data_IF_167080907005
#
_entry.id   IF_167080907005
#
_cell.length_a   1.000
_cell.length_b   1.000
_cell.length_c   1.000
_cell.angle_alpha   90.00
_cell.angle_beta   90.00
_cell.angle_gamma   90.00
#
_symmetry.space_group_name_H-M   'P 1'
#
loop_
_entity.id
_entity.type
_entity.pdbx_description
1 polymer ?
#
# COMPACT_ATOMS: atom_id res chain seq x y z
N UNK A 1 27.35 43.64 -6.75
CA UNK A 1 25.98 42.40 -6.96
C UNK A 1 26.97 41.32 -7.25
N UNK A 2 26.96 40.32 -6.38
CA UNK A 2 26.84 39.02 -6.27
C UNK A 2 25.53 38.06 -5.29
N UNK A 3 25.39 37.04 -5.67
CA UNK A 3 24.49 36.14 -5.26
C UNK A 3 25.00 35.47 -3.61
N UNK A 4 24.60 35.09 -2.70
CA UNK A 4 25.02 34.46 -1.45
C UNK A 4 24.27 33.25 -2.13
N UNK A 5 25.48 32.23 -1.89
CA UNK A 5 25.70 30.57 -1.97
C UNK A 5 24.98 30.00 -1.19
N UNK A 6 23.62 29.32 -0.96
CA UNK A 6 23.05 28.73 -0.25
C UNK A 6 23.75 27.61 0.25
N UNK A 7 24.46 27.04 1.81
CA UNK A 7 25.26 26.19 2.26
C UNK A 7 24.30 24.72 2.00
N UNK A 8 24.64 23.84 1.28
CA UNK A 8 24.03 22.52 1.71
C UNK A 8 24.30 21.65 2.58
N UNK A 9 23.19 21.54 3.91
CA UNK A 9 23.72 21.17 4.56
C UNK A 9 23.54 19.36 4.34
N UNK A 10 24.52 18.72 4.01
CA UNK A 10 23.98 17.58 4.40
C UNK A 10 23.71 17.17 6.08
N UNK A 11 22.87 16.19 5.52
CA UNK A 11 22.32 15.11 7.38
C UNK A 11 23.26 14.05 6.96
N UNK A 12 23.56 13.32 7.90
CA UNK A 12 23.86 12.24 8.63
C UNK A 12 23.14 10.96 9.17
N UNK A 13 23.09 9.79 8.73
CA UNK A 13 22.40 8.67 8.87
C UNK A 13 22.34 8.08 10.44
N UNK A 14 20.70 8.40 10.63
CA UNK A 14 20.85 7.80 11.72
C UNK A 14 19.91 6.86 12.07
N UNK A 15 19.52 5.52 11.42
CA UNK A 15 18.82 4.80 11.38
C UNK A 15 18.44 4.21 12.41
N UNK A 16 16.69 3.70 12.43
CA UNK A 16 15.80 3.21 12.90
C UNK A 16 15.81 1.58 12.53
N UNK A 17 16.91 1.06 13.00
CA UNK A 17 17.15 -0.76 12.39
C UNK A 17 16.56 -1.15 13.78
N UNK A 18 14.97 -1.20 13.86
CA UNK A 18 14.87 -2.54 14.90
C UNK A 18 14.79 -4.09 14.60
N UNK A 19 15.26 -4.51 13.37
CA UNK A 19 15.45 -5.94 12.72
C UNK A 19 16.39 -6.29 12.19
N UNK A 20 17.31 -5.52 11.59
CA UNK A 20 18.77 -6.06 10.60
C UNK A 20 19.65 -6.45 11.28
N UNK A 21 19.72 -7.20 12.41
CA UNK A 21 20.25 -8.44 12.69
C UNK A 21 19.75 -9.42 13.36
N UNK A 22 18.47 -9.65 13.38
CA UNK A 22 17.59 -10.92 13.73
C UNK A 22 16.37 -11.12 12.81
N UNK A 23 17.20 -12.34 12.00
CA UNK A 23 15.64 -12.79 11.15
C UNK A 23 14.45 -13.51 11.80
N UNK A 24 13.08 -12.31 11.73
CA UNK A 24 11.87 -12.57 12.28
C UNK A 24 11.63 -14.31 11.29
N UNK A 25 10.85 -14.96 12.11
CA UNK A 25 10.23 -16.15 11.34
C UNK A 25 8.90 -15.71 11.04
N UNK A 26 8.63 -16.34 10.09
CA UNK A 26 6.94 -15.89 9.78
C UNK A 26 6.36 -17.16 9.07
N UNK A 27 5.53 -17.40 8.79
CA UNK A 27 4.41 -18.45 8.78
C UNK A 27 3.08 -17.57 7.65
N UNK A 28 2.77 -18.17 6.54
CA UNK A 28 1.73 -17.55 5.83
C UNK A 28 0.07 -18.22 6.46
N UNK A 29 -0.49 -17.57 7.01
CA UNK A 29 -1.92 -18.00 7.68
C UNK A 29 -3.36 -16.34 7.30
N UNK A 30 -3.96 -17.11 7.09
CA UNK A 30 -4.97 -16.34 7.16
C UNK A 30 -4.96 -14.91 5.70
N UNK A 31 -4.32 -15.78 5.09
CA UNK A 31 -4.35 -14.17 3.35
C UNK A 31 -3.16 -13.18 3.89
N UNK A 32 -2.45 -13.44 5.38
CA UNK A 32 -1.24 -12.06 5.76
C UNK A 32 -0.52 -13.15 5.86
N UNK A 33 0.01 -12.21 6.53
CA UNK A 33 2.20 -12.82 7.00
C UNK A 33 1.84 -12.83 8.30
N UNK A 34 2.13 -14.07 9.32
CA UNK A 34 2.36 -13.81 10.43
C UNK A 34 3.86 -14.38 11.07
N UNK A 35 3.74 -13.52 11.98
CA UNK A 35 5.26 -13.45 12.68
C UNK A 35 5.56 -14.02 14.10
N UNK A 36 6.57 -14.81 14.53
CA UNK A 36 6.72 -15.49 15.72
C UNK A 36 6.94 -14.64 16.94
N UNK A 37 6.06 -14.55 17.92
CA UNK A 37 6.33 -13.56 18.91
C UNK A 37 7.44 -13.41 19.30
N UNK A 38 8.31 -14.85 19.59
CA UNK A 38 9.30 -15.18 20.30
C UNK A 38 10.31 -14.13 20.03
N UNK A 39 10.63 -14.10 18.19
CA UNK A 39 11.61 -13.16 17.51
C UNK A 39 11.52 -12.25 18.10
N UNK A 40 10.40 -11.46 17.69
CA UNK A 40 9.94 -9.83 17.90
C UNK A 40 10.11 -9.24 19.47
N UNK A 41 10.31 -10.65 20.29
CA UNK A 41 10.30 -10.01 21.57
C UNK A 41 12.32 -9.95 21.78
N UNK A 42 12.81 -11.28 20.59
CA UNK A 42 14.37 -11.04 21.27
C UNK A 42 14.63 -9.90 20.45
N UNK A 43 14.03 -9.38 19.80
CA UNK A 43 14.60 -8.00 18.95
C UNK A 43 14.31 -6.93 19.93
N UNK A 44 13.24 -6.57 20.13
CA UNK A 44 12.93 -5.46 21.00
C UNK A 44 13.68 -5.43 22.39
N UNK A 45 14.27 -6.76 22.69
CA UNK A 45 14.75 -6.95 24.12
C UNK A 45 16.35 -7.51 24.23
N UNK A 46 17.01 -7.25 25.69
CA UNK A 46 18.03 -8.17 25.61
C UNK A 46 17.56 -9.02 26.51
N UNK A 47 16.47 -9.90 26.47
CA UNK A 47 16.40 -10.78 27.33
C UNK A 47 17.14 -12.22 26.60
N UNK A 48 17.78 -12.44 27.18
CA UNK A 48 19.04 -13.92 27.21
C UNK A 48 17.38 -15.40 26.87
N UNK A 49 16.57 -15.14 27.32
CA UNK A 49 15.32 -16.25 27.23
C UNK A 49 13.85 -15.18 26.92
N UNK A 50 13.78 -14.96 25.21
CA UNK A 50 12.53 -14.43 25.03
C UNK A 50 11.49 -15.20 25.76
N UNK A 51 10.82 -16.85 25.68
CA UNK A 51 10.04 -17.36 25.64
C UNK A 51 9.39 -16.90 27.33
N UNK A 52 10.75 -17.29 28.27
CA UNK A 52 10.29 -16.52 29.11
C UNK A 52 9.63 -14.92 29.68
N UNK A 53 10.56 -14.03 28.69
CA UNK A 53 10.06 -12.75 28.25
C UNK A 53 8.47 -12.58 27.93
N UNK A 54 8.18 -13.56 27.60
CA UNK A 54 6.63 -13.73 27.16
C UNK A 54 5.49 -13.76 28.04
N UNK A 55 6.09 -14.88 28.89
CA UNK A 55 5.18 -15.35 30.25
C UNK A 55 5.05 -14.29 30.77
N UNK A 56 6.25 -13.20 30.78
CA UNK A 56 6.48 -12.44 31.83
C UNK A 56 5.42 -11.21 31.46
N UNK A 57 5.59 -10.78 29.99
CA UNK A 57 5.00 -9.28 29.48
C UNK A 57 2.77 -9.81 29.50
N UNK A 58 2.61 -11.02 29.51
CA UNK A 58 1.47 -11.68 30.18
C UNK A 58 1.15 -11.18 31.31
N UNK A 59 1.71 -11.96 32.31
CA UNK A 59 1.96 -11.06 33.78
C UNK A 59 1.67 -10.11 34.09
N UNK A 60 2.65 -9.40 33.57
CA UNK A 60 2.47 -7.74 33.78
C UNK A 60 1.57 -7.01 33.00
N UNK A 61 0.59 -7.63 31.85
CA UNK A 61 -0.24 -7.03 31.75
C UNK A 61 -1.54 -7.87 31.39
N UNK A 62 -2.10 -7.70 32.30
CA UNK A 62 -3.56 -8.66 32.54
C UNK A 62 -4.48 -8.75 31.11
N UNK A 63 -4.24 -7.08 30.59
CA UNK A 63 -5.41 -7.04 29.47
C UNK A 63 -4.78 -7.43 28.24
N UNK A 64 -3.61 -7.45 28.02
CA UNK A 64 -2.89 -8.33 26.60
C UNK A 64 -3.19 -9.99 27.25
N UNK A 65 -2.91 -10.40 28.76
CA UNK A 65 -2.99 -11.81 28.87
C UNK A 65 -4.52 -12.03 28.60
N UNK A 66 -5.68 -11.40 28.96
CA UNK A 66 -7.26 -11.64 28.40
C UNK A 66 -7.50 -11.33 27.13
N UNK A 67 -6.48 -10.82 26.44
CA UNK A 67 -7.02 -11.16 24.63
C UNK A 67 -5.76 -11.81 23.70
N UNK A 68 -4.95 -12.69 24.94
CA UNK A 68 -3.98 -13.49 24.18
C UNK A 68 -4.37 -14.38 23.24
N UNK A 69 -5.00 -15.01 23.65
CA UNK A 69 -5.96 -16.15 23.00
C UNK A 69 -6.62 -15.54 21.17
N UNK A 70 -6.77 -14.01 21.20
CA UNK A 70 -7.05 -13.41 20.09
C UNK A 70 -5.87 -13.32 18.85
N UNK A 71 -4.87 -13.07 19.86
CA UNK A 71 -3.76 -12.21 19.51
C UNK A 71 -2.71 -13.02 19.21
N UNK A 72 -2.00 -14.18 20.04
CA UNK A 72 -1.15 -15.34 19.68
C UNK A 72 -2.13 -16.33 19.04
N UNK A 73 -1.18 -17.24 17.65
CA UNK A 73 -2.15 -18.04 17.10
C UNK A 73 -1.30 -19.10 16.69
N UNK A 74 -0.62 -20.22 17.39
CA UNK A 74 0.25 -21.18 17.36
C UNK A 74 0.44 -21.81 16.22
N UNK A 75 1.22 -21.40 14.94
CA UNK A 75 1.72 -21.86 13.57
C UNK A 75 2.73 -23.02 13.21
N UNK A 76 2.53 -23.62 12.58
CA UNK A 76 3.71 -24.25 11.97
C UNK A 76 5.05 -23.40 11.29
N UNK A 77 5.90 -23.25 11.71
CA UNK A 77 7.19 -22.32 11.55
C UNK A 77 7.99 -23.21 11.02
N UNK A 78 9.30 -23.21 10.24
CA UNK A 78 10.23 -24.01 9.87
C UNK A 78 11.40 -23.12 10.79
N UNK A 79 11.91 -23.99 11.00
CA UNK A 79 13.41 -23.78 11.99
C UNK A 79 14.31 -24.74 11.87
N UNK A 80 15.80 -24.47 12.57
CA UNK A 80 17.38 -25.08 12.49
C UNK A 80 16.61 -26.91 12.89
N UNK A 81 15.80 -26.67 13.96
CA UNK A 81 15.66 -28.19 14.28
C UNK A 81 14.30 -28.90 13.46
N UNK A 82 13.94 -28.14 12.19
CA UNK A 82 13.22 -28.67 11.72
C UNK A 82 11.55 -27.81 12.32
N UNK A 83 10.17 -28.36 11.67
CA UNK A 83 8.99 -27.64 11.94
C UNK A 83 8.88 -27.36 13.05
N UNK A 84 8.07 -26.52 14.03
CA UNK A 84 7.78 -26.48 15.03
C UNK A 84 6.66 -25.36 14.99
N UNK A 85 5.82 -25.47 16.32
CA UNK A 85 4.88 -24.84 16.72
C UNK A 85 4.63 -23.56 17.37
N UNK A 86 4.87 -22.94 17.08
CA UNK A 86 5.15 -21.21 17.68
C UNK A 86 4.01 -20.44 17.67
N UNK A 87 4.07 -19.64 19.04
CA UNK A 87 3.16 -18.54 18.97
C UNK A 87 3.39 -17.05 18.02
N UNK A 88 2.40 -17.24 16.92
CA UNK A 88 2.87 -16.46 15.76
C UNK A 88 1.13 -15.10 15.63
N UNK A 89 1.92 -13.83 15.75
CA UNK A 89 1.08 -13.23 15.67
C UNK A 89 1.07 -12.10 13.93
N UNK A 90 -0.41 -11.86 13.29
CA UNK A 90 -0.46 -10.50 12.45
C UNK A 90 0.40 -9.32 13.16
N UNK A 91 -0.05 -8.56 11.94
CA UNK A 91 0.76 -7.22 11.79
C UNK A 91 0.29 -6.29 13.09
N UNK A 92 -0.93 -6.82 13.35
CA UNK A 92 -1.67 -5.83 14.54
C UNK A 92 -1.86 -6.49 15.41
N UNK A 93 -1.38 -7.85 15.95
CA UNK A 93 -1.56 -8.13 17.21
C UNK A 93 -0.13 -8.10 17.38
N UNK A 94 0.88 -8.02 16.55
CA UNK A 94 2.20 -7.59 17.26
C UNK A 94 2.68 -6.07 17.65
N UNK A 95 1.91 -5.21 17.05
CA UNK A 95 1.45 -4.00 17.40
C UNK A 95 1.26 -4.15 18.99
N UNK A 96 0.03 -4.36 18.87
CA UNK A 96 -0.47 -4.46 20.58
C UNK A 96 1.01 -5.25 21.25
N UNK A 97 1.31 -6.12 21.49
CA UNK A 97 2.32 -6.84 22.09
C UNK A 97 3.45 -6.00 22.47
N UNK A 98 3.58 -5.16 21.34
CA UNK A 98 4.86 -4.17 20.96
C UNK A 98 4.73 -3.44 22.54
N UNK A 99 3.46 -2.62 22.61
CA UNK A 99 3.35 -1.64 23.55
C UNK A 99 3.34 -2.01 24.51
N UNK A 100 3.32 -3.47 25.40
CA UNK A 100 3.95 -4.04 26.55
C UNK A 100 4.51 -4.16 26.45
N UNK A 101 5.81 -3.75 25.78
CA UNK A 101 7.23 -4.22 25.77
C UNK A 101 7.63 -2.85 26.81
N UNK A 102 8.39 -3.25 28.22
CA UNK A 102 8.72 -2.02 29.05
C UNK A 102 10.64 -2.13 28.18
N UNK A 103 10.87 -1.98 27.41
CA UNK A 103 12.45 -1.95 26.57
C UNK A 103 12.47 -0.93 25.84
N UNK A 104 13.41 -0.22 26.36
CA UNK A 104 14.10 1.04 25.24
C UNK A 104 14.43 0.58 23.76
N UNK A 105 14.17 -0.18 23.27
CA UNK A 105 14.61 -0.90 22.42
C UNK A 105 13.23 -0.77 21.61
N UNK A 106 12.50 -0.85 22.14
CA UNK A 106 10.47 -0.87 21.89
C UNK A 106 10.37 0.43 21.35
N UNK A 107 11.15 1.70 22.20
CA UNK A 107 10.67 2.77 22.44
C UNK A 107 10.38 3.47 21.25
N UNK A 108 11.31 3.62 20.48
CA UNK A 108 11.32 4.08 19.18
C UNK A 108 9.80 3.70 18.43
N UNK A 109 9.39 2.63 18.29
CA UNK A 109 8.47 1.89 17.70
C UNK A 109 7.29 2.86 18.50
N UNK A 110 7.33 2.47 19.73
CA UNK A 110 5.63 3.04 20.16
C UNK A 110 5.54 4.77 20.09
N UNK A 111 6.65 5.57 20.10
CA UNK A 111 6.93 6.85 19.55
C UNK A 111 6.54 7.12 18.07
N UNK A 112 6.35 5.97 17.83
CA UNK A 112 6.05 6.24 16.01
C UNK A 112 4.82 5.73 15.79
N UNK A 113 3.97 5.01 17.00
CA UNK A 113 2.71 4.57 16.75
C UNK A 113 2.36 5.96 17.18
N UNK A 114 2.68 6.34 18.01
CA UNK A 114 2.25 7.80 18.77
C UNK A 114 2.05 8.60 17.77
N UNK A 115 2.85 8.56 16.95
CA UNK A 115 3.12 10.04 15.97
C UNK A 115 1.63 9.49 15.06
N UNK A 116 2.32 8.53 14.33
CA UNK A 116 0.67 7.81 13.53
C UNK A 116 -0.53 8.40 14.07
N UNK A 117 -0.47 8.28 15.31
CA UNK A 117 -1.79 8.08 15.73
C UNK A 117 -2.11 10.10 15.78
N UNK A 118 -1.50 10.36 16.51
CA UNK A 118 -1.33 12.03 15.72
C UNK A 118 -1.71 12.63 14.46
N UNK A 119 -0.73 12.15 13.56
CA UNK A 119 -1.28 12.53 12.10
C UNK A 119 -2.44 12.21 11.61
N UNK A 120 -3.30 10.94 12.31
CA UNK A 120 -4.52 10.59 11.68
C UNK A 120 -5.67 11.64 12.70
N UNK A 121 -5.42 11.85 14.06
CA UNK A 121 -5.87 12.85 13.95
C UNK A 121 -6.03 14.30 13.78
N UNK A 122 -4.67 14.70 13.24
CA UNK A 122 -5.02 15.67 12.23
C UNK A 122 -5.22 15.84 10.56
N UNK A 123 -5.26 14.81 10.24
CA UNK A 123 -6.40 13.94 9.03
C UNK A 123 -7.93 14.35 9.15
N UNK A 124 -8.08 14.25 10.08
CA UNK A 124 -10.06 14.29 10.31
C UNK A 124 -9.57 15.79 10.63
N UNK A 125 -9.24 16.66 11.39
CA UNK A 125 -9.51 18.08 11.23
C UNK A 125 -9.21 18.67 10.25
N UNK A 126 -7.60 18.18 9.07
CA UNK A 126 -7.47 18.69 7.84
C UNK A 126 -7.58 17.24 6.91
N UNK A 127 -8.08 17.38 6.23
CA UNK A 127 -8.57 15.91 5.07
C UNK A 127 -7.42 16.25 3.85
N UNK A 128 -7.26 17.32 4.11
CA UNK A 128 -6.17 17.66 2.65
C UNK A 128 -4.85 17.09 3.07
N UNK A 129 -4.51 16.91 4.51
CA UNK A 129 -3.52 16.54 4.87
C UNK A 129 -3.26 14.89 4.59
N UNK A 130 -4.29 14.24 4.29
CA UNK A 130 -4.40 12.75 4.06
C UNK A 130 -3.97 12.53 2.38
N UNK A 131 -4.38 14.06 1.39
CA UNK A 131 -4.06 13.84 0.36
C UNK A 131 -2.74 14.02 0.07
N UNK A 132 -2.21 14.99 0.79
CA UNK A 132 -0.81 15.27 0.65
C UNK A 132 -0.44 13.29 1.53
N UNK A 133 -0.56 13.33 1.74
CA UNK A 133 0.55 12.29 2.28
C UNK A 133 0.01 10.66 1.38
N UNK A 134 -0.95 10.62 0.70
CA UNK A 134 -1.22 10.09 -0.60
C UNK A 134 0.14 10.07 -1.48
N UNK A 135 0.60 11.46 -1.63
CA UNK A 135 1.34 11.71 -2.53
C UNK A 135 2.51 11.47 -2.14
N UNK A 136 3.19 11.84 -0.93
CA UNK A 136 5.12 11.53 -0.19
C UNK A 136 4.37 10.17 -0.65
N UNK A 137 3.57 9.60 -0.16
CA UNK A 137 3.90 7.81 -0.42
C UNK A 137 4.19 7.21 -1.48
N UNK A 138 3.66 8.07 -3.02
CA UNK A 138 4.23 7.76 -4.67
C UNK A 138 5.48 8.21 -4.63
N UNK A 139 5.69 9.23 -4.47
CA UNK A 139 7.43 9.93 -4.29
C UNK A 139 8.08 9.55 -3.65
N UNK A 140 7.88 8.79 -2.33
CA UNK A 140 9.00 8.04 -1.56
C UNK A 140 9.22 6.56 -2.55
N UNK A 141 8.38 6.10 -3.24
CA UNK A 141 8.03 5.11 -3.97
C UNK A 141 8.94 5.56 -5.56
N UNK A 142 9.37 6.68 -5.69
CA UNK A 142 10.48 6.66 -6.76
C UNK A 142 9.19 7.34 -7.49
N UNK A 143 8.16 7.75 -7.98
CA UNK A 143 6.95 7.49 -8.89
C UNK A 143 7.33 9.17 -9.69
N UNK A 144 7.16 9.48 -10.43
CA UNK A 144 7.24 11.24 -11.03
C UNK A 144 5.91 11.86 -10.72
N UNK A 145 6.30 12.91 -10.50
CA UNK A 145 4.90 14.09 -9.87
C UNK A 145 3.82 14.28 -11.05
N UNK A 146 3.85 14.23 -11.96
CA UNK A 146 3.24 14.41 -13.05
C UNK A 146 2.25 12.97 -12.98
N UNK A 147 2.74 11.86 -13.37
CA UNK A 147 2.22 10.67 -12.98
C UNK A 147 1.39 10.55 -11.83
N UNK A 148 1.82 11.19 -10.62
CA UNK A 148 1.50 10.85 -9.61
C UNK A 148 -0.09 11.77 -9.06
N UNK A 149 -0.02 13.07 -9.95
CA UNK A 149 -1.37 13.34 -10.11
C UNK A 149 -1.92 13.23 -11.28
N UNK A 150 -1.87 12.62 -12.12
CA UNK A 150 -2.49 11.85 -12.94
C UNK A 150 -2.90 10.68 -12.31
N UNK A 151 -2.29 10.05 -11.34
CA UNK A 151 -2.74 8.83 -10.75
C UNK A 151 -3.97 9.47 -9.36
N UNK A 152 -3.85 10.12 -8.81
CA UNK A 152 -4.62 10.44 -7.96
C UNK A 152 -6.21 10.89 -8.57
N UNK A 153 -6.26 11.24 -9.59
CA UNK A 153 -7.57 11.96 -10.70
C UNK A 153 -7.99 10.49 -11.14
N UNK A 154 -7.39 9.76 -11.33
CA UNK A 154 -7.91 8.43 -11.69
C UNK A 154 -8.28 7.53 -10.27
N UNK A 155 -7.89 8.06 -9.28
CA UNK A 155 -8.95 7.50 -8.20
C UNK A 155 -10.08 7.62 -7.87
N UNK A 156 -10.17 9.32 -8.40
CA UNK A 156 -11.31 10.45 -8.53
C UNK A 156 -12.09 9.43 -9.07
N UNK A 157 -11.97 9.42 -10.07
CA UNK A 157 -12.79 8.95 -11.59
C UNK A 157 -13.30 7.78 -11.14
N UNK A 158 -12.22 7.06 -10.64
CA UNK A 158 -13.04 5.31 -10.37
C UNK A 158 -13.92 5.58 -9.02
N UNK A 159 -13.65 6.61 -8.21
CA UNK A 159 -14.42 6.36 -7.42
C UNK A 159 -15.65 6.74 -7.54
N UNK A 160 -15.79 7.83 -8.39
CA UNK A 160 -17.34 8.71 -8.96
C UNK A 160 -18.17 7.51 -9.46
N UNK A 161 -17.11 6.32 -10.40
CA UNK A 161 -17.80 5.29 -11.16
C UNK A 161 -18.64 4.30 -10.23
N UNK A 162 -17.92 3.62 -9.08
CA UNK A 162 -18.19 2.65 -8.24
C UNK A 162 -19.45 3.77 -7.43
N UNK A 163 -19.54 4.93 -7.26
CA UNK A 163 -20.09 5.63 -6.24
C UNK A 163 -21.86 5.28 -7.44
N UNK A 164 -21.56 5.56 -8.70
CA UNK A 164 -22.61 5.26 -9.77
C UNK A 164 -23.10 4.02 -9.59
N UNK A 165 -22.23 2.87 -9.76
CA UNK A 165 -22.79 1.87 -9.88
C UNK A 165 -23.79 1.14 -8.43
N UNK A 166 -23.32 2.02 -7.49
CA UNK A 166 -23.52 1.61 -5.99
C UNK A 166 -25.11 2.29 -5.95
N UNK A 167 -25.07 3.33 -6.41
CA UNK A 167 -26.46 3.71 -6.56
C UNK A 167 -27.45 3.37 -7.48
N UNK A 168 -26.84 2.64 -8.47
CA UNK A 168 -27.73 1.71 -9.83
C UNK A 168 -28.08 0.20 -9.16
N UNK A 169 -27.93 -0.20 -7.75
CA UNK A 169 -27.78 -1.52 -7.41
C UNK A 169 -27.08 -2.22 -7.97
N UNK A 170 -25.54 -2.14 -8.12
CA UNK A 170 -24.77 -3.35 -8.79
C UNK A 170 -23.92 -3.79 -7.58
N UNK A 171 -24.29 -4.75 -7.25
CA UNK A 171 -23.26 -5.10 -6.31
C UNK A 171 -21.57 -5.37 -6.13
N UNK A 172 -21.55 -4.54 -4.79
CA UNK A 172 -19.84 -4.79 -4.86
C UNK A 172 -19.20 -6.20 -4.98
N UNK A 173 -18.06 -6.20 -5.34
CA UNK A 173 -16.79 -7.24 -5.16
C UNK A 173 -16.93 -8.08 -7.03
N UNK A 174 -17.82 -8.47 -7.28
CA UNK A 174 -17.41 -9.39 -8.14
C UNK A 174 -18.48 -8.96 -9.59
N UNK A 175 -19.40 -7.83 -9.38
CA UNK A 175 -20.13 -7.68 -10.47
C UNK A 175 -19.12 -6.23 -10.74
N UNK A 176 -18.52 -5.70 -10.14
CA UNK A 176 -17.68 -4.46 -10.24
C UNK A 176 -16.71 -4.99 -10.84
N UNK A 177 -15.91 -5.88 -10.51
CA UNK A 177 -14.73 -6.81 -11.11
C UNK A 177 -15.22 -6.92 -12.92
N UNK A 178 -16.00 -7.33 -13.17
CA UNK A 178 -16.72 -7.91 -14.51
C UNK A 178 -16.85 -6.71 -15.10
N UNK A 179 -17.78 -5.84 -14.24
CA UNK A 179 -17.65 -4.40 -15.17
C UNK A 179 -16.47 -3.52 -15.44
N UNK A 180 -15.46 -3.72 -14.36
CA UNK A 180 -14.17 -3.43 -14.97
C UNK A 180 -13.03 -4.13 -15.36
N UNK A 181 -13.71 -5.39 -16.00
CA UNK A 181 -13.13 -5.88 -16.98
C UNK A 181 -14.00 -5.58 -18.48
N UNK A 182 -14.49 -5.43 -18.57
CA UNK A 182 -15.52 -5.08 -19.58
C UNK A 182 -14.43 -4.09 -20.53
N UNK A 183 -14.96 -2.49 -19.15
CA UNK A 183 -14.16 -1.41 -19.53
C UNK A 183 -12.86 -1.17 -20.24
N UNK A 184 -12.13 -2.37 -19.38
CA UNK A 184 -10.73 -2.67 -19.81
C UNK A 184 -10.38 -2.76 -21.14
N UNK A 185 -11.26 -3.97 -21.27
CA UNK A 185 -11.21 -5.12 -22.62
C UNK A 185 -11.85 -3.73 -23.88
N UNK A 186 -12.65 -3.40 -23.46
CA UNK A 186 -13.37 -2.58 -24.71
C UNK A 186 -12.73 -1.40 -25.46
N UNK A 187 -11.23 -0.74 -23.69
CA UNK A 187 -10.86 0.24 -23.97
C UNK A 187 -9.28 -0.57 -24.47
N UNK A 188 -8.28 -1.08 -24.59
CA UNK A 188 -7.36 -1.82 -24.55
C UNK A 188 -7.34 -3.16 -25.15
N UNK A 189 -8.39 -3.58 -25.26
CA UNK A 189 -8.80 -4.83 -26.28
C UNK A 189 -8.15 -6.41 -24.89
N UNK A 190 -7.68 -5.98 -24.17
CA UNK A 190 -7.23 -6.95 -23.18
C UNK A 190 -7.81 -6.82 -21.78
N UNK A 191 -8.00 -7.71 -21.12
CA UNK A 191 -8.49 -7.60 -19.30
C UNK A 191 -7.61 -7.08 -18.59
N UNK A 192 -8.03 -6.88 -17.58
CA UNK A 192 -6.82 -6.41 -16.01
C UNK A 192 -6.12 -7.56 -16.12
N UNK A 193 -6.75 -8.74 -16.21
CA UNK A 193 -5.44 -9.89 -16.08
C UNK A 193 -4.40 -10.50 -17.03
N UNK A 194 -4.84 -9.80 -17.89
CA UNK A 194 -3.99 -10.45 -19.14
C UNK A 194 -3.20 -9.16 -19.05
N UNK A 195 -3.47 -7.73 -18.89
CA UNK A 195 -2.52 -6.56 -18.89
C UNK A 195 -1.59 -6.61 -17.84
N UNK A 196 -1.54 -7.20 -16.53
CA UNK A 196 -0.91 -7.31 -15.88
C UNK A 196 0.05 -8.47 -15.98
N UNK A 197 -0.09 -9.41 -17.14
CA UNK A 197 0.26 -10.22 -17.62
C UNK A 197 1.87 -9.30 -18.42
N UNK A 198 0.93 -8.96 -19.02
CA UNK A 198 1.93 -7.91 -19.92
C UNK A 198 3.00 -7.05 -19.50
N UNK A 199 2.64 -6.51 -18.20
CA UNK A 199 3.68 -5.57 -17.44
C UNK A 199 4.09 -6.65 -16.65
N UNK A 200 4.36 -7.50 -16.79
CA UNK A 200 5.44 -8.70 -15.82
C UNK A 200 4.88 -8.47 -14.26
N UNK A 201 3.79 -8.48 -13.86
CA UNK A 201 3.32 -8.66 -12.78
C UNK A 201 2.43 -9.79 -12.09
N UNK A 202 2.57 -10.82 -12.96
CA UNK A 202 2.38 -11.92 -12.99
C UNK A 202 2.23 -12.84 -11.63
N UNK A 203 3.59 -12.31 -10.58
CA UNK A 203 4.50 -12.96 -9.46
C UNK A 203 4.05 -12.27 -8.42
N UNK A 204 3.68 -10.70 -8.91
CA UNK A 204 3.27 -9.65 -7.77
C UNK A 204 1.90 -9.26 -7.83
N UNK A 205 1.78 -10.33 -6.99
CA UNK A 205 0.10 -10.79 -6.22
C UNK A 205 -0.70 -9.69 -5.90
N UNK A 206 0.29 -8.75 -5.05
CA UNK A 206 -0.22 -7.70 -4.55
C UNK A 206 -0.10 -6.32 -5.59
N UNK A 207 0.28 -6.44 -6.54
CA UNK A 207 0.84 -5.19 -7.42
C UNK A 207 -0.39 -4.69 -8.28
N UNK A 208 -0.77 -3.79 -7.88
CA UNK A 208 -1.77 -2.84 -8.57
C UNK A 208 -1.76 -2.84 -9.77
N UNK A 209 -2.21 -2.85 -10.66
CA UNK A 209 -2.41 -2.86 -12.53
C UNK A 209 -1.81 -1.24 -12.47
N UNK A 210 -3.07 -0.52 -12.08
CA UNK A 210 -2.69 1.16 -12.38
C UNK A 210 -1.30 2.17 -11.81
N UNK A 211 -1.03 1.10 -10.98
CA UNK A 211 0.60 1.75 -10.36
C UNK A 211 1.71 1.49 -10.88
N UNK A 212 1.63 0.31 -12.45
CA UNK A 212 2.51 0.52 -13.40
C UNK A 212 1.98 0.30 -14.51
N UNK A 213 0.98 1.11 -14.36
CA UNK A 213 0.45 2.04 -16.19
C UNK A 213 1.34 2.91 -16.47
N UNK A 214 1.61 3.33 -17.68
CA UNK A 214 1.93 4.44 -18.01
C UNK A 214 0.89 5.83 -18.49
N UNK A 215 1.29 6.76 -18.18
CA UNK A 215 0.50 8.34 -18.59
C UNK A 215 -0.60 7.90 -19.79
N UNK A 216 -0.63 7.39 -20.39
CA UNK A 216 -1.62 7.16 -21.67
C UNK A 216 -2.28 6.28 -21.21
N UNK A 217 -1.74 4.84 -20.31
CA UNK A 217 -2.58 4.09 -20.27
C UNK A 217 -3.67 4.35 -18.92
N UNK A 218 -3.45 5.01 -18.01
CA UNK A 218 -3.80 5.92 -17.34
C UNK A 218 -5.09 6.85 -17.60
N UNK A 219 -4.46 7.80 -18.95
CA UNK A 219 -5.51 8.61 -19.09
C UNK A 219 -6.62 7.93 -19.87
N UNK A 220 -6.49 6.53 -20.82
CA UNK A 220 -7.10 6.38 -21.76
C UNK A 220 -8.16 4.92 -20.48
N UNK A 221 -7.77 5.22 -19.28
CA UNK A 221 -8.23 4.08 -18.03
C UNK A 221 -9.54 5.40 -17.94
N UNK A 222 -8.88 6.53 -17.36
CA UNK A 222 -9.49 7.41 -17.21
C UNK A 222 -11.07 8.11 -18.12
N UNK A 223 -10.89 7.93 -19.29
CA UNK A 223 -11.93 8.24 -20.27
C UNK A 223 -12.68 7.05 -20.57
N UNK A 224 -12.15 5.96 -20.08
CA UNK A 224 -13.08 5.12 -20.42
C UNK A 224 -14.17 4.74 -19.08
N UNK A 225 -13.57 5.12 -17.57
CA UNK A 225 -14.38 5.48 -16.93
C UNK A 225 -15.27 6.28 -16.52
N UNK A 226 -14.95 7.53 -16.51
CA UNK A 226 -15.52 9.35 -17.14
C UNK A 226 -16.65 8.46 -17.81
N UNK A 227 -16.47 8.05 -19.28
CA UNK A 227 -17.20 7.78 -20.18
C UNK A 227 -18.57 6.68 -19.94
N UNK A 228 -17.87 5.90 -18.89
CA UNK A 228 -18.68 4.73 -18.46
C UNK A 228 -19.57 4.99 -17.82
N UNK A 229 -19.46 6.10 -16.74
CA UNK A 229 -20.32 6.98 -15.32
C UNK A 229 -21.67 7.80 -16.30
N UNK A 230 -20.88 8.69 -17.36
CA UNK A 230 -21.51 9.58 -18.08
C UNK A 230 -22.89 8.87 -18.89
N UNK A 231 -22.69 7.91 -19.43
CA UNK A 231 -23.48 6.95 -20.17
C UNK A 231 -24.51 5.94 -19.01
N UNK A 232 -23.69 5.53 -18.41
CA UNK A 232 -24.88 4.98 -17.15
C UNK A 232 -25.91 5.83 -16.49
N UNK A 233 -25.94 7.07 -15.92
CA UNK A 233 -26.28 8.62 -15.95
C UNK A 233 -27.52 9.14 -17.18
N UNK A 234 -26.73 9.15 -18.59
CA UNK A 234 -27.74 9.53 -19.22
C UNK A 234 -28.91 8.18 -19.69
N UNK A 235 -28.22 7.24 -19.78
CA UNK A 235 -29.08 5.88 -20.62
C UNK A 235 -29.88 5.36 -19.02
N UNK A 236 -29.54 5.96 -17.60
CA UNK A 236 -30.22 5.79 -16.50
C UNK A 236 -30.38 4.09 -16.54
N UNK A 237 -29.04 3.31 -16.56
CA UNK A 237 -28.68 2.15 -16.50
C UNK A 237 -29.01 1.55 -15.08
N UNK A 238 -29.90 0.86 -14.75
CA UNK A 238 -30.39 0.04 -13.68
C UNK A 238 -29.81 -1.41 -13.14
N UNK A 239 -29.43 -1.71 -12.70
CA UNK A 239 -28.71 -2.98 -12.11
C UNK A 239 -27.50 -3.11 -12.99
N UNK A 240 -27.16 -4.74 -12.39
CA UNK A 240 -25.69 -5.05 -13.13
C UNK A 240 -25.71 -5.14 -14.97
N UNK A 241 -27.13 -5.62 -15.54
CA UNK A 241 -27.14 -5.64 -16.81
C UNK A 241 -26.98 -4.63 -17.74
N UNK A 242 -27.76 -3.64 -17.27
CA UNK A 242 -27.93 -1.90 -17.54
C UNK A 242 -26.37 -1.53 -17.83
N UNK A 243 -25.71 -1.54 -16.22
CA UNK A 243 -24.38 -1.06 -16.16
C UNK A 243 -23.33 -1.93 -17.34
N UNK A 244 -23.65 -3.27 -17.54
CA UNK A 244 -22.40 -3.94 -18.14
C UNK A 244 -22.94 -3.73 -19.53
N UNK A 245 -24.20 -2.95 -20.25
CA UNK A 245 -23.57 -2.25 -21.47
C UNK A 245 -23.23 -0.85 -21.82
N UNK A 246 -23.58 0.17 -20.12
CA UNK A 246 -22.90 1.19 -20.23
C UNK A 246 -20.85 0.96 -20.26
N UNK A 247 -20.70 -0.11 -19.16
CA UNK A 247 -19.64 -0.42 -19.22
C UNK A 247 -18.63 -0.80 -20.70
N UNK A 248 -19.29 -1.61 -21.40
CA UNK A 248 -18.57 -1.93 -22.61
C UNK A 248 -18.68 -0.24 -23.89
N UNK A 249 -20.08 0.09 -23.87
CA UNK A 249 -19.83 1.86 -24.59
C UNK A 249 -19.05 2.34 -24.07
N UNK A 250 -18.91 2.89 -22.64
CA UNK A 250 -18.04 4.05 -22.23
C UNK A 250 -16.17 3.38 -22.43
N UNK A 251 -16.15 2.55 -22.51
CA UNK A 251 -14.64 1.84 -22.67
C UNK A 251 -14.53 1.79 -24.28
N UNK A 252 -15.60 1.21 -24.65
CA UNK A 252 -15.37 1.55 -26.65
C UNK A 252 -15.33 3.05 -26.80
N UNK A 253 -15.71 3.91 -26.42
CA UNK A 253 -15.19 5.28 -26.44
C UNK A 253 -13.31 5.92 -26.44
N UNK A 254 -13.40 5.39 -25.20
CA UNK A 254 -11.69 5.58 -24.86
C UNK A 254 -11.14 4.50 -25.81
N UNK A 255 -11.78 3.32 -26.45
CA UNK A 255 -11.13 2.39 -27.06
C UNK A 255 -10.81 2.72 -28.32
N UNK A 256 -11.57 3.94 -29.41
CA UNK A 256 -12.23 4.48 -30.36
C UNK A 256 -10.88 5.21 -30.03
N UNK A 257 -10.85 6.38 -29.42
CA UNK A 257 -9.62 6.95 -29.69
C UNK A 257 -8.71 6.82 -28.93
N UNK A 258 -8.21 6.19 -28.26
CA UNK A 258 -6.79 5.21 -27.80
C UNK A 258 -6.29 4.56 -29.74
N UNK A 259 -7.35 3.83 -30.62
CA UNK A 259 -6.91 3.19 -31.26
C UNK A 259 -6.43 4.19 -32.75
N UNK A 260 -7.60 5.34 -32.51
CA UNK A 260 -7.32 6.72 -33.58
C UNK A 260 -5.52 7.19 -33.06
N UNK A 261 -5.68 7.37 -32.22
CA UNK A 261 -4.29 7.96 -31.87
C UNK A 261 -2.93 7.18 -31.91
N UNK A 262 -2.90 6.07 -31.77
CA UNK A 262 -2.28 5.04 -32.14
C UNK A 262 -2.22 5.34 -33.86
N UNK A 263 -2.91 4.89 -34.45
CA UNK A 263 -3.17 4.63 -35.95
C UNK A 263 -2.52 6.42 -36.60
N UNK A 264 -2.36 7.43 -35.80
CA UNK A 264 -1.58 8.93 -35.85
C UNK A 264 -0.01 8.60 -35.41
N UNK A 265 0.19 8.01 -34.30
CA UNK A 265 1.38 7.76 -33.64
C UNK A 265 2.51 6.72 -34.60
N UNK A 266 1.87 5.63 -34.66
CA UNK A 266 2.57 4.29 -35.09
C UNK A 266 2.86 3.66 -33.90
N UNK A 267 2.60 4.32 -32.43
CA UNK A 267 2.98 3.64 -31.33
C UNK A 267 2.08 2.92 -30.18
N UNK A 268 1.96 1.81 -30.09
CA UNK A 268 0.57 1.25 -29.15
C UNK A 268 0.75 2.12 -28.09
N UNK A 269 0.05 1.95 -27.31
CA UNK A 269 -0.61 2.59 -25.70
C UNK A 269 -0.29 1.58 -24.73
N UNK A 270 -0.80 0.41 -25.10
CA UNK A 270 -0.13 -0.55 -24.06
C UNK A 270 1.13 -1.33 -24.44
N UNK A 271 1.93 -1.24 -23.67
CA UNK A 271 2.97 -1.70 -23.22
C UNK A 271 3.85 -2.30 -21.87
N UNK A 272 4.78 -2.89 -22.17
CA UNK A 272 5.64 -3.55 -21.02
C UNK A 272 5.81 -2.67 -20.04
N UNK A 273 6.05 -1.54 -20.54
CA UNK A 273 6.65 -0.40 -19.52
C UNK A 273 6.36 -0.59 -18.04
N UNK A 274 6.78 -0.75 -16.87
CA UNK A 274 5.85 -1.12 -15.62
C UNK A 274 7.15 0.00 -14.43
N UNK A 275 6.65 -0.10 -13.20
CA UNK A 275 7.17 0.87 -12.20
C UNK A 275 7.71 -0.09 -11.06
N UNK A 276 8.03 -1.38 -11.61
CA UNK A 276 8.45 -2.46 -10.50
C UNK A 276 10.14 -1.90 -10.07
N UNK A 277 9.95 -1.75 -9.12
CA UNK A 277 11.55 -1.77 -8.07
C UNK A 277 12.22 -2.96 -9.09
N UNK A 278 13.51 -2.61 -9.70
CA UNK A 278 14.53 -3.54 -9.95
C UNK A 278 14.86 -5.20 -8.70
N UNK A 279 14.55 -6.36 -9.14
CA UNK A 279 14.47 -7.22 -7.83
C UNK A 279 14.63 -7.34 -6.60
N UNK A 280 15.39 -6.92 -6.34
CA UNK A 280 15.57 -6.45 -5.29
C UNK A 280 14.50 -5.95 -3.62
N UNK A 281 13.55 -5.42 -4.05
CA UNK A 281 12.72 -5.09 -3.18
C UNK A 281 11.42 -5.85 -3.14
N UNK A 282 10.56 -6.93 -2.79
CA UNK A 282 9.46 -7.91 -2.33
C UNK A 282 8.38 -6.64 -1.75
N UNK A 283 7.42 -6.46 -2.18
CA UNK A 283 6.62 -5.86 -1.32
C UNK A 283 5.94 -5.50 -0.32
N UNK A 284 6.80 -6.73 0.55
CA UNK A 284 6.46 -6.81 2.11
C UNK A 284 7.95 -6.06 2.64
N UNK A 285 9.59 -6.08 1.74
CA UNK A 285 10.49 -5.19 2.49
C UNK A 285 9.96 -3.99 1.74
N UNK A 286 9.08 -3.21 0.65
CA UNK A 286 8.79 -2.13 0.25
C UNK A 286 8.06 -1.28 1.46
N UNK A 287 7.01 -1.87 2.37
CA UNK A 287 6.15 -1.55 3.48
C UNK A 287 7.00 -1.42 4.45
N UNK A 288 7.70 -2.25 5.32
CA UNK A 288 9.18 -2.12 6.04
C UNK A 288 10.15 -1.64 5.68
N UNK A 289 10.11 -1.08 4.47
CA UNK A 289 11.56 -0.39 4.03
C UNK A 289 11.12 1.29 3.57
N UNK A 290 10.37 1.38 3.05
CA UNK A 290 9.06 2.96 3.05
C UNK A 290 9.19 3.16 4.49
N UNK A 291 8.36 2.16 4.88
CA UNK A 291 8.55 2.19 6.70
C UNK A 291 9.43 3.16 7.17
N UNK A 292 10.62 3.03 6.97
CA UNK A 292 12.35 3.43 6.85
C UNK A 292 12.79 4.57 6.84
N UNK A 293 12.38 4.72 5.14
CA UNK A 293 12.51 5.57 4.59
C UNK A 293 12.20 6.89 4.42
N UNK A 294 10.46 7.20 5.02
CA UNK A 294 10.17 8.26 4.80
C UNK A 294 10.02 9.58 5.91
N UNK A 295 10.49 8.52 7.39
CA UNK A 295 10.80 9.27 8.22
C UNK A 295 12.01 10.08 9.19
N UNK A 296 12.62 9.37 7.97
CA UNK A 296 14.49 10.12 7.97
C UNK A 296 14.09 11.76 7.93
N UNK A 297 12.98 12.06 7.38
CA UNK A 297 13.16 13.45 6.95
C UNK A 297 12.19 14.33 7.69
N UNK A 298 11.46 14.28 8.53
CA UNK A 298 10.52 14.60 9.60
C UNK A 298 11.34 14.71 10.67
N UNK A 299 12.39 13.87 11.51
CA UNK A 299 13.17 14.07 12.97
C UNK A 299 14.44 15.27 12.76
N UNK A 300 14.64 14.95 11.05
CA UNK A 300 15.86 16.22 11.06
C UNK A 300 15.46 17.31 11.22
N UNK A 301 14.23 18.06 11.32
CA UNK A 301 14.04 19.55 11.94
C UNK A 301 13.57 19.97 13.23
N UNK A 302 13.84 18.56 14.00
CA UNK A 302 13.77 18.93 15.06
C UNK A 302 14.33 18.80 16.45
N UNK A 303 15.60 18.47 15.56
CA UNK A 303 16.78 18.94 16.71
C UNK A 303 18.29 19.45 16.39
N UNK A 304 17.66 20.45 15.25
CA UNK A 304 18.69 21.67 15.22
C UNK A 304 18.71 22.54 15.99
N UNK A 305 17.36 23.13 16.89
CA UNK A 305 17.65 23.95 18.00
C UNK A 305 17.84 23.40 19.35
N UNK A 306 19.26 23.28 19.47
CA UNK A 306 19.49 23.92 21.27
C UNK A 306 21.00 24.36 21.18
N UNK A 307 20.52 25.79 21.53
CA UNK A 307 22.17 26.68 21.76
C UNK A 307 22.71 25.60 22.82
N UNK A 308 24.42 26.04 23.01
CA UNK A 308 24.91 25.85 23.74
C UNK A 308 24.96 27.10 25.18
#
# INVERSE_FOLDING_TARGET
>A
MSKKAIRQVGHGQDRIVIFQEKSIRRSWHKEEWWFAIVDVVAALTDSVQPEGYVKDLRRRDKELAKGWGQIATPLRVETEGGIQQINCANTEGLFRIIQSIPSPKAEPFKRWLAQVGYERVKEIEDPELASARARELYEAKGYPRDWIEKRMRAIAIRGALTDEWKARGVAEGREYSILTAEIARATFGVTPGDHKKLKGLAQAKTANLRDHMTDLELIFTMLGEAGTTEIAKRKDAQGFTGNRKAAKEGGTVAGNARKELEAKTGVPVVSRQNYLASPAATSAEIAVTAFVETQTEALAASSADKPK
#
